data_IF_519140498336
#
_entry.id   IF_519140498336
#
_cell.length_a   1.000
_cell.length_b   1.000
_cell.length_c   1.000
_cell.angle_alpha   90.00
_cell.angle_beta   90.00
_cell.angle_gamma   90.00
#
_symmetry.space_group_name_H-M   'P 1'
#
loop_
_entity.id
_entity.type
_entity.pdbx_description
1 polymer ?
#
# COMPACT_ATOMS: atom_id res chain seq x y z
N UNK A 1 -46.76 -1.03 -13.60
CA UNK A 1 -46.61 -1.38 -15.47
C UNK A 1 -47.27 -2.87 -15.24
N UNK A 2 -48.12 -3.17 -15.87
CA UNK A 2 -48.71 -4.51 -16.06
C UNK A 2 -47.49 -5.41 -17.02
N UNK A 3 -46.96 -6.56 -16.81
CA UNK A 3 -46.78 -7.38 -18.30
C UNK A 3 -47.76 -7.58 -19.42
N UNK A 4 -46.88 -7.01 -20.39
CA UNK A 4 -47.45 -6.94 -21.64
C UNK A 4 -47.37 -8.68 -22.38
N UNK A 5 -46.29 -9.15 -22.00
CA UNK A 5 -45.89 -10.53 -22.72
C UNK A 5 -45.20 -11.17 -21.98
N UNK A 6 -44.19 -12.18 -22.18
CA UNK A 6 -43.58 -13.15 -21.45
C UNK A 6 -42.14 -12.64 -21.37
N UNK A 7 -42.03 -11.49 -20.58
CA UNK A 7 -41.09 -10.79 -20.54
C UNK A 7 -40.24 -11.16 -19.20
N UNK A 8 -39.09 -11.10 -18.65
CA UNK A 8 -38.80 -11.12 -17.35
C UNK A 8 -38.99 -10.56 -16.51
N UNK A 9 -39.43 -10.54 -15.17
CA UNK A 9 -40.16 -9.84 -13.83
C UNK A 9 -38.98 -9.53 -13.60
N UNK A 10 -38.90 -7.91 -13.87
CA UNK A 10 -37.78 -7.32 -13.13
C UNK A 10 -38.04 -7.25 -11.53
N UNK A 11 -36.96 -6.81 -11.02
CA UNK A 11 -36.98 -6.26 -9.69
C UNK A 11 -36.10 -4.74 -9.52
N UNK A 12 -36.35 -4.19 -9.90
CA UNK A 12 -36.07 -2.79 -9.94
C UNK A 12 -35.91 -1.82 -8.45
N UNK A 13 -35.01 -1.84 -7.74
CA UNK A 13 -34.85 -1.33 -6.27
C UNK A 13 -35.02 0.73 -6.36
N UNK A 14 -35.84 0.98 -7.04
CA UNK A 14 -36.31 2.09 -6.81
C UNK A 14 -37.47 2.84 -6.49
N UNK A 15 -37.84 1.98 -5.37
CA UNK A 15 -38.48 2.15 -4.09
C UNK A 15 -38.64 3.40 -2.99
N UNK A 16 -37.65 3.67 -2.69
CA UNK A 16 -37.57 4.49 -1.70
C UNK A 16 -36.79 5.73 -2.60
N UNK A 17 -37.61 6.43 -2.43
CA UNK A 17 -37.14 8.04 -2.99
C UNK A 17 -35.41 8.42 -3.28
N UNK A 18 -35.50 7.75 -4.77
CA UNK A 18 -34.03 7.66 -4.94
C UNK A 18 -33.77 8.82 -5.44
N UNK A 19 -34.29 9.63 -6.55
CA UNK A 19 -34.04 10.82 -7.23
C UNK A 19 -33.12 11.83 -6.13
N UNK A 20 -33.82 11.85 -5.06
CA UNK A 20 -33.39 12.71 -4.10
C UNK A 20 -31.94 12.46 -3.75
N UNK A 21 -31.28 11.29 -3.87
CA UNK A 21 -29.63 10.52 -3.48
C UNK A 21 -29.47 10.61 -4.58
N UNK A 22 -29.32 10.75 -6.06
CA UNK A 22 -28.89 10.32 -6.64
C UNK A 22 -27.38 11.57 -7.03
N UNK A 23 -26.32 10.36 -6.85
CA UNK A 23 -24.50 10.95 -6.50
C UNK A 23 -23.90 11.28 -8.19
N UNK A 24 -24.20 12.56 -8.60
CA UNK A 24 -23.31 12.62 -9.88
C UNK A 24 -22.15 12.79 -10.09
N UNK A 25 -21.52 12.51 -11.10
CA UNK A 25 -19.97 12.53 -11.31
C UNK A 25 -19.55 13.60 -11.95
N UNK A 26 -19.80 14.66 -12.45
CA UNK A 26 -19.14 15.59 -12.59
C UNK A 26 -18.30 16.55 -12.14
N UNK A 27 -18.32 16.20 -10.97
CA UNK A 27 -16.65 16.97 -10.07
C UNK A 27 -15.72 15.49 -10.22
N UNK A 28 -15.45 14.67 -11.27
CA UNK A 28 -14.47 13.39 -11.36
C UNK A 28 -13.62 14.03 -12.25
N UNK A 29 -13.45 14.80 -13.06
CA UNK A 29 -12.04 15.66 -13.74
C UNK A 29 -10.91 16.89 -12.46
N UNK A 30 -11.94 17.54 -11.90
CA UNK A 30 -11.81 18.13 -10.82
C UNK A 30 -11.10 17.55 -9.58
N UNK A 31 -11.52 16.29 -9.18
CA UNK A 31 -10.46 15.28 -8.21
C UNK A 31 -9.79 14.78 -8.56
N UNK A 32 -9.47 14.35 -10.16
CA UNK A 32 -8.13 13.97 -10.33
C UNK A 32 -7.38 15.28 -10.33
N UNK A 33 -7.86 16.40 -10.88
CA UNK A 33 -6.76 17.19 -10.74
C UNK A 33 -6.13 17.67 -9.63
N UNK A 34 -6.97 17.67 -8.45
CA UNK A 34 -6.90 17.98 -6.89
C UNK A 34 -5.91 16.78 -6.81
N UNK A 35 -6.01 15.79 -6.55
CA UNK A 35 -4.95 14.59 -6.59
C UNK A 35 -3.79 14.68 -6.86
N UNK A 36 -3.70 14.56 -8.20
CA UNK A 36 -2.32 15.28 -8.96
C UNK A 36 -1.70 16.53 -8.12
N UNK A 37 -2.17 17.52 -7.81
CA UNK A 37 -1.22 18.22 -7.04
C UNK A 37 -1.00 18.48 -5.70
N UNK A 38 -2.28 17.43 -5.07
CA UNK A 38 -1.63 16.55 -3.62
C UNK A 38 -0.88 16.25 -3.93
N UNK A 39 -0.53 14.95 -4.66
CA UNK A 39 0.75 14.17 -4.94
C UNK A 39 2.29 15.22 -5.34
N UNK A 40 2.02 16.18 -5.83
CA UNK A 40 3.00 17.05 -6.21
C UNK A 40 3.95 17.91 -5.02
N UNK A 41 2.52 18.76 -3.94
CA UNK A 41 2.90 18.93 -2.85
C UNK A 41 3.40 17.94 -1.95
N UNK A 42 2.81 16.96 -2.01
CA UNK A 42 3.34 15.90 -1.06
C UNK A 42 4.65 15.61 -1.71
N UNK A 43 5.04 15.20 -2.36
CA UNK A 43 6.35 15.04 -3.10
C UNK A 43 7.63 16.19 -2.51
N UNK A 44 7.21 17.45 -2.65
CA UNK A 44 8.45 18.47 -2.51
C UNK A 44 8.21 18.80 -1.42
N UNK A 45 7.45 18.20 -0.20
CA UNK A 45 7.43 18.54 1.14
C UNK A 45 8.23 17.05 2.04
N UNK A 46 8.37 16.25 1.36
CA UNK A 46 9.27 14.62 1.89
C UNK A 46 10.54 14.66 0.94
N UNK A 47 10.95 15.82 0.06
CA UNK A 47 12.03 15.46 -0.85
C UNK A 47 13.30 15.09 0.22
N UNK A 48 14.21 14.34 0.31
CA UNK A 48 14.73 13.47 -1.22
C UNK A 48 13.99 12.28 -0.78
N UNK A 49 12.60 12.09 0.16
CA UNK A 49 12.32 10.74 0.40
C UNK A 49 11.25 10.66 -0.78
N UNK A 50 10.88 8.76 -1.29
CA UNK A 50 9.84 8.54 -2.57
C UNK A 50 8.78 9.22 -2.01
N UNK A 51 7.75 9.52 -3.08
CA UNK A 51 6.36 9.63 -2.54
C UNK A 51 5.13 8.98 -2.11
N UNK A 52 5.52 7.84 -2.84
CA UNK A 52 4.88 5.82 -2.80
C UNK A 52 4.82 6.04 -1.31
N UNK A 53 5.71 6.14 -0.68
CA UNK A 53 5.24 5.78 0.94
C UNK A 53 6.37 4.39 1.33
N UNK A 54 6.32 3.96 2.25
CA UNK A 54 7.23 3.00 2.91
C UNK A 54 6.69 1.86 2.11
N UNK A 55 8.14 0.90 1.96
CA UNK A 55 7.83 -0.67 1.26
C UNK A 55 7.08 -1.06 1.72
N UNK A 56 6.01 -1.99 1.31
CA UNK A 56 5.56 -3.11 1.51
C UNK A 56 5.97 -4.40 1.10
N UNK A 57 5.46 -5.55 2.00
CA UNK A 57 5.83 -6.83 1.75
C UNK A 57 5.01 -7.01 0.38
N UNK A 58 5.15 -8.55 0.08
CA UNK A 58 4.57 -9.76 -0.95
C UNK A 58 3.74 -10.55 -0.53
N UNK A 59 2.58 -10.65 -0.69
CA UNK A 59 1.26 -10.99 -0.11
C UNK A 59 0.50 -11.38 -0.47
N UNK A 60 0.02 -12.94 -0.92
CA UNK A 60 -1.05 -13.53 -1.24
C UNK A 60 -2.55 -13.81 -1.02
N UNK A 61 -2.87 -13.62 -2.01
CA UNK A 61 -4.44 -13.20 -1.86
C UNK A 61 -5.29 -14.67 -1.02
N UNK A 62 -6.09 -14.35 -0.37
CA UNK A 62 -6.45 -15.50 0.73
C UNK A 62 -7.23 -16.70 0.31
N UNK A 63 -7.90 -16.30 -0.86
CA UNK A 63 -8.70 -17.48 -1.49
C UNK A 63 -8.41 -18.87 -2.36
N UNK A 64 -9.03 -19.62 -2.44
CA UNK A 64 -8.65 -20.72 -3.64
C UNK A 64 -8.70 -19.58 -5.07
N UNK A 65 -9.47 -19.31 -5.20
CA UNK A 65 -9.47 -18.52 -6.48
C UNK A 65 -8.09 -17.72 -6.78
N UNK A 66 -7.65 -16.98 -5.62
CA UNK A 66 -7.18 -15.87 -6.07
C UNK A 66 -5.63 -15.91 -5.71
N UNK A 67 -5.40 -16.87 -4.68
CA UNK A 67 -3.89 -17.91 -4.19
C UNK A 67 -2.49 -17.67 -4.75
N UNK A 68 -3.05 -17.73 -6.44
CA UNK A 68 -1.78 -17.67 -7.43
C UNK A 68 -1.43 -15.89 -7.72
N UNK A 69 -2.40 -15.11 -6.95
CA UNK A 69 -2.27 -13.68 -7.35
C UNK A 69 -1.42 -13.29 -6.00
N UNK A 70 -0.88 -12.36 -6.04
CA UNK A 70 0.29 -11.54 -5.39
C UNK A 70 0.09 -10.06 -5.17
N UNK A 71 -0.26 -9.55 -4.28
CA UNK A 71 -0.53 -7.76 -3.52
C UNK A 71 0.75 -7.45 -2.82
N UNK A 72 0.56 -5.88 -2.83
CA UNK A 72 1.51 -5.24 -1.15
C UNK A 72 0.86 -5.85 -0.27
N UNK A 73 1.10 -6.18 0.81
CA UNK A 73 0.25 -6.51 2.70
C UNK A 73 0.42 -5.22 2.61
N UNK A 74 -0.06 -4.63 4.16
CA UNK A 74 0.17 -3.55 4.91
C UNK A 74 1.33 -3.64 5.37
N UNK A 75 2.41 -4.22 5.96
CA UNK A 75 3.80 -4.05 5.89
C UNK A 75 4.43 -5.71 6.63
N UNK A 76 5.93 -5.74 6.55
CA UNK A 76 6.81 -6.63 6.74
C UNK A 76 6.24 -7.48 8.34
N UNK A 77 6.62 -8.67 9.03
CA UNK A 77 6.20 -9.28 9.63
C UNK A 77 7.31 -8.81 10.55
N UNK A 78 7.09 -9.26 11.76
CA UNK A 78 8.60 -9.15 12.62
C UNK A 78 9.40 -9.98 12.44
N UNK A 79 9.04 -10.89 12.34
CA UNK A 79 10.02 -12.10 12.12
C UNK A 79 11.14 -12.16 10.76
N UNK A 80 10.31 -11.65 9.69
CA UNK A 80 10.85 -11.24 8.67
C UNK A 80 12.22 -10.20 9.12
N UNK A 81 11.71 -9.12 9.81
CA UNK A 81 12.52 -8.23 10.28
C UNK A 81 13.47 -8.45 10.90
N UNK A 82 13.74 -9.81 11.58
CA UNK A 82 14.20 -10.26 12.38
C UNK A 82 15.79 -11.41 11.38
N UNK A 83 15.09 -11.52 10.66
CA UNK A 83 15.62 -12.35 9.55
C UNK A 83 17.03 -11.52 8.77
N UNK A 84 16.39 -10.05 8.32
CA UNK A 84 16.76 -8.95 7.44
C UNK A 84 17.81 -8.68 8.42
N UNK A 85 17.64 -8.28 9.98
CA UNK A 85 18.78 -7.89 10.78
C UNK A 85 18.33 -6.52 10.94
N UNK A 86 16.69 -6.17 10.94
CA UNK A 86 15.99 -5.01 11.10
C UNK A 86 15.63 -5.02 12.44
N UNK A 87 15.83 -3.60 13.35
CA UNK A 87 15.09 -3.65 14.50
C UNK A 87 13.52 -2.90 14.00
N UNK A 88 12.56 -3.53 14.50
CA UNK A 88 11.18 -2.59 14.17
C UNK A 88 10.86 -1.19 14.47
N UNK A 89 11.70 -1.06 15.60
CA UNK A 89 11.54 0.45 15.36
C UNK A 89 12.26 1.23 14.40
N UNK A 90 13.23 0.95 14.40
CA UNK A 90 14.24 1.47 13.36
C UNK A 90 13.62 1.40 11.61
N UNK A 91 13.00 0.06 11.58
CA UNK A 91 12.56 -0.10 9.71
C UNK A 91 11.45 0.83 9.70
N UNK A 92 10.72 1.50 10.79
CA UNK A 92 9.79 2.41 10.81
C UNK A 92 10.64 4.08 10.39
N UNK A 93 11.73 4.29 10.79
CA UNK A 93 12.06 5.72 10.51
C UNK A 93 13.10 5.55 8.96
N UNK A 94 13.64 4.58 8.54
CA UNK A 94 13.94 4.51 7.17
C UNK A 94 13.31 3.68 6.50
N UNK A 95 11.36 4.01 5.87
CA UNK A 95 10.88 3.70 5.45
C UNK A 95 10.30 2.49 5.39
N UNK A 96 9.99 1.68 6.23
CA UNK A 96 9.68 0.61 5.82
C UNK A 96 8.78 -0.15 7.32
N UNK A 97 7.53 -0.43 6.25
CA UNK A 97 6.20 -0.56 6.58
C UNK A 97 6.25 -1.77 7.66
N UNK A 98 5.52 -2.16 8.92
CA UNK A 98 6.21 -3.16 10.17
C UNK A 98 4.29 -3.22 10.23
N UNK A 99 4.19 -4.79 10.23
CA UNK A 99 2.83 -5.43 10.94
C UNK A 99 2.94 -6.22 11.54
N UNK A 100 2.72 -5.97 12.81
CA UNK A 100 2.87 -7.06 14.25
C UNK A 100 2.55 -8.08 14.14
N UNK A 101 1.17 -7.83 14.02
CA UNK A 101 -0.45 -8.93 13.80
C UNK A 101 -0.17 -10.09 12.61
N UNK A 102 0.67 -10.03 11.04
CA UNK A 102 1.22 -10.57 10.67
C UNK A 102 1.98 -11.74 10.95
N UNK A 103 1.45 -13.41 10.53
CA UNK A 103 2.53 -14.26 11.00
C UNK A 103 2.44 -15.12 9.31
N UNK A 104 3.98 -15.75 9.61
CA UNK A 104 4.08 -16.14 7.98
C UNK A 104 3.71 -17.98 8.33
N UNK A 105 3.52 -18.34 7.31
CA UNK A 105 2.93 -20.30 7.53
C UNK A 105 3.88 -20.84 6.59
N UNK A 106 4.82 -20.17 5.64
CA UNK A 106 5.47 -20.88 4.88
C UNK A 106 6.90 -20.52 4.88
N UNK A 107 7.82 -21.06 3.85
CA UNK A 107 9.23 -20.32 4.21
C UNK A 107 9.68 -20.05 3.14
N UNK A 108 8.82 -20.21 2.14
CA UNK A 108 9.00 -19.28 0.81
C UNK A 108 8.76 -18.22 0.76
N UNK A 109 7.21 -17.74 1.29
CA UNK A 109 6.93 -16.14 1.68
C UNK A 109 8.01 -15.51 2.67
N UNK A 110 8.59 -15.98 3.77
CA UNK A 110 9.16 -15.40 4.59
C UNK A 110 10.30 -15.01 3.84
N UNK A 111 11.36 -15.86 2.91
CA UNK A 111 12.55 -15.56 2.16
C UNK A 111 12.31 -14.66 1.46
N UNK A 112 11.10 -14.66 0.51
CA UNK A 112 11.14 -13.88 -0.57
C UNK A 112 11.12 -12.40 -0.03
N UNK A 113 10.09 -12.29 1.02
CA UNK A 113 10.04 -10.77 2.03
C UNK A 113 11.49 -10.78 2.31
N UNK A 114 11.99 -11.54 3.27
CA UNK A 114 13.47 -10.80 3.83
C UNK A 114 14.16 -10.58 2.51
N UNK A 115 13.88 -11.02 0.95
CA UNK A 115 15.04 -11.49 0.29
C UNK A 115 14.69 -9.48 -0.24
N UNK A 116 13.48 -9.33 -0.52
CA UNK A 116 13.06 -7.94 -0.91
C UNK A 116 13.45 -6.48 0.07
N UNK A 117 13.36 -7.10 1.64
CA UNK A 117 14.17 -6.38 2.66
C UNK A 117 15.53 -5.78 2.18
N UNK A 118 16.53 -6.90 1.93
CA UNK A 118 17.67 -7.02 1.85
C UNK A 118 17.76 -6.01 0.27
N UNK A 119 17.84 -6.49 -0.57
CA UNK A 119 17.51 -5.26 -1.77
C UNK A 119 17.24 -3.81 -1.72
N UNK A 120 15.97 -3.55 -0.84
CA UNK A 120 15.55 -2.12 -0.37
C UNK A 120 16.53 -2.19 0.22
N UNK A 121 17.34 -2.19 0.89
CA UNK A 121 18.20 -1.90 2.13
C UNK A 121 19.46 -1.52 1.53
N UNK A 122 19.67 -2.10 0.19
CA UNK A 122 21.20 -1.90 -0.55
C UNK A 122 20.61 -0.89 -1.47
N UNK A 123 18.97 -1.00 -1.52
CA UNK A 123 19.03 0.53 -2.77
C UNK A 123 18.80 1.93 -1.91
N UNK A 124 18.91 1.44 -0.11
CA UNK A 124 18.07 2.78 0.38
C UNK A 124 19.77 3.67 0.42
N UNK A 125 19.47 5.04 0.10
CA UNK A 125 20.40 6.14 0.29
C UNK A 125 20.03 6.95 1.84
N UNK A 126 20.90 7.06 2.65
CA UNK A 126 20.14 7.46 4.57
C UNK A 126 21.33 8.50 4.35
N UNK A 127 20.95 9.82 4.78
CA UNK A 127 21.28 10.78 4.93
C UNK A 127 21.57 10.95 6.34
N UNK A 128 22.90 11.63 6.77
CA UNK A 128 22.97 11.57 7.96
C UNK A 128 22.13 12.79 8.56
N UNK A 129 22.12 12.65 9.97
CA UNK A 129 21.44 13.31 10.90
C UNK A 129 21.94 14.76 10.93
N UNK A 130 23.44 14.74 10.68
CA UNK A 130 24.28 15.84 11.45
C UNK A 130 25.14 16.00 10.37
N UNK A 131 25.64 16.83 9.22
CA UNK A 131 26.06 16.61 8.32
C UNK A 131 26.96 16.89 8.70
N UNK A 132 27.75 16.88 9.53
CA UNK A 132 29.38 17.34 10.09
C UNK A 132 29.83 16.35 10.61
N UNK A 133 28.44 14.89 10.79
CA UNK A 133 28.82 14.06 11.98
C UNK A 133 28.16 12.35 11.35
N UNK A 134 28.44 12.17 10.14
CA UNK A 134 27.85 11.33 9.53
C UNK A 134 28.55 9.66 10.30
N UNK A 135 27.33 8.51 10.13
CA UNK A 135 27.67 7.94 10.67
C UNK A 135 27.61 6.58 10.39
N UNK A 136 28.24 5.36 10.40
CA UNK A 136 28.51 4.21 9.47
C UNK A 136 27.32 3.94 9.08
N UNK A 137 27.16 3.93 7.54
CA UNK A 137 25.93 3.49 7.18
C UNK A 137 25.36 5.00 6.45
N UNK A 138 25.39 5.98 6.61
CA UNK A 138 25.19 7.30 6.13
C UNK A 138 25.55 7.10 4.77
N UNK A 139 25.21 8.23 4.10
CA UNK A 139 26.04 8.89 2.78
C UNK A 139 27.28 9.84 3.19
N UNK A 140 27.72 10.10 2.70
CA UNK A 140 29.05 10.85 2.74
C UNK A 140 28.40 12.16 1.62
#
# INVERSE_FOLDING_TARGET
>A
MAPSRNGMILKPHFHKDWQRRVATWFNQPARKIRRRKARQAKARRIAPRPVAGPIRPIVRCPTIRYHKKVRAGRGFSLEELKLAGINKKFARTIGISVDPRRRNKSTESLQANVQRLKEYRSKLILFPRKPAMPKKGDSS
#
